data_IF_627995946942
#
_entry.id   IF_627995946942
#
_cell.length_a   1.000
_cell.length_b   1.000
_cell.length_c   1.000
_cell.angle_alpha   90.00
_cell.angle_beta   90.00
_cell.angle_gamma   90.00
#
_symmetry.space_group_name_H-M   'P 1'
#
loop_
_entity.id
_entity.type
_entity.pdbx_description
1 polymer ?
#
# COMPACT_ATOMS: atom_id res chain seq x y z
N UNK A 1 -19.83 4.66 0.58
CA UNK A 1 -19.72 5.38 1.78
C UNK A 1 -19.05 4.34 2.86
N UNK A 2 -18.88 3.16 1.99
CA UNK A 2 -17.31 2.35 3.09
C UNK A 2 -18.66 1.39 4.09
N UNK A 3 -19.43 2.00 4.19
CA UNK A 3 -20.63 0.82 5.29
C UNK A 3 -21.60 -0.32 4.96
N UNK A 4 -21.23 -1.35 5.69
CA UNK A 4 -21.51 -2.08 5.89
C UNK A 4 -22.94 -2.54 5.10
N UNK A 5 -23.65 -3.69 4.15
CA UNK A 5 -24.90 -3.55 3.99
C UNK A 5 -25.28 -4.45 5.19
N UNK A 6 -26.42 -3.27 5.69
CA UNK A 6 -27.26 -3.65 6.32
C UNK A 6 -27.25 -3.33 7.51
N UNK A 7 -26.08 -2.38 7.98
CA UNK A 7 -25.61 -2.13 9.25
C UNK A 7 -25.76 -0.28 9.09
N UNK A 8 -26.08 0.16 10.26
CA UNK A 8 -25.84 1.91 9.85
C UNK A 8 -24.81 2.81 10.38
N UNK A 9 -24.07 1.77 11.78
CA UNK A 9 -22.66 2.54 12.44
C UNK A 9 -21.69 1.28 12.25
N UNK A 10 -21.73 0.37 11.29
CA UNK A 10 -20.41 -0.39 10.69
C UNK A 10 -19.74 -0.06 9.43
N UNK A 11 -18.88 -0.01 9.50
CA UNK A 11 -17.77 0.89 8.15
C UNK A 11 -16.84 -0.11 7.90
N UNK A 12 -16.34 -0.59 6.75
CA UNK A 12 -15.21 -1.64 6.30
C UNK A 12 -14.43 -0.68 5.66
N UNK A 13 -13.09 -0.39 5.75
CA UNK A 13 -12.28 -0.18 4.91
C UNK A 13 -10.75 -1.28 4.83
N UNK A 14 -10.44 -0.42 3.62
CA UNK A 14 -8.74 -1.28 3.23
C UNK A 14 -8.98 -2.83 2.99
N UNK A 15 -8.52 -3.63 3.12
CA UNK A 15 -8.23 -5.11 2.67
C UNK A 15 -9.60 -5.69 3.21
N UNK A 16 -10.43 -5.31 3.97
CA UNK A 16 -11.61 -6.22 4.52
C UNK A 16 -12.68 -6.10 3.72
N UNK A 17 -12.83 -4.33 2.87
CA UNK A 17 -13.94 -4.16 2.51
C UNK A 17 -13.76 -4.72 1.09
N UNK A 18 -15.08 -5.33 0.96
CA UNK A 18 -15.37 -6.04 -0.09
C UNK A 18 -16.00 -4.55 -1.33
N UNK A 19 -16.11 -3.95 -1.82
CA UNK A 19 -16.66 -3.00 -2.99
C UNK A 19 -16.52 -2.63 -4.48
N UNK A 20 -17.67 -3.02 -5.34
CA UNK A 20 -17.81 -3.03 -6.74
C UNK A 20 -17.85 -1.72 -6.85
N UNK A 21 -17.03 -1.34 -7.65
CA UNK A 21 -16.94 -0.20 -9.01
C UNK A 21 -17.08 -0.37 -10.37
N UNK A 22 -17.77 0.82 -11.44
CA UNK A 22 -17.82 0.45 -12.53
C UNK A 22 -16.59 0.04 -12.91
N UNK A 23 -15.08 0.42 -12.66
CA UNK A 23 -13.51 0.25 -12.70
C UNK A 23 -13.29 -1.09 -11.89
N UNK A 24 -13.95 -1.29 -11.22
CA UNK A 24 -13.60 -2.66 -10.50
C UNK A 24 -14.43 -3.70 -9.97
N UNK A 25 -14.89 -4.32 -11.05
CA UNK A 25 -16.55 -5.20 -10.90
C UNK A 25 -16.08 -6.29 -9.89
N UNK A 26 -14.88 -6.34 -9.48
CA UNK A 26 -14.20 -7.87 -9.00
C UNK A 26 -13.72 -7.29 -7.39
N UNK A 27 -13.91 -6.13 -6.90
CA UNK A 27 -13.56 -5.20 -5.94
C UNK A 27 -12.62 -4.26 -5.95
N UNK A 28 -11.88 -3.64 -5.26
CA UNK A 28 -11.04 -2.80 -5.02
C UNK A 28 -9.95 -4.22 -5.10
N UNK A 29 -8.26 -3.33 -5.53
CA UNK A 29 -6.89 -4.18 -5.46
C UNK A 29 -6.90 -4.05 -3.52
N UNK A 30 -6.41 -4.83 -3.12
CA UNK A 30 -5.84 -5.01 -1.85
C UNK A 30 -4.22 -4.30 -1.72
N UNK A 31 -4.27 -2.52 -1.75
CA UNK A 31 -3.21 -2.40 -1.86
C UNK A 31 -3.51 -0.93 -1.05
N UNK A 32 -2.22 -0.31 -0.09
CA UNK A 32 -2.15 0.97 1.09
C UNK A 32 -3.11 2.06 0.44
N UNK A 33 -2.52 2.60 -1.16
CA UNK A 33 -3.54 3.51 -1.53
C UNK A 33 -5.03 3.16 -1.83
N UNK A 34 -5.35 2.23 -1.33
CA UNK A 34 -7.26 2.15 -1.78
C UNK A 34 -7.49 2.50 0.11
N UNK A 35 -6.89 1.80 0.61
CA UNK A 35 -7.25 1.99 2.72
C UNK A 35 -7.38 3.15 2.84
N UNK A 36 -6.04 3.99 2.43
CA UNK A 36 -6.00 5.22 2.96
C UNK A 36 -6.68 6.30 2.21
N UNK A 37 -7.74 6.38 0.59
CA UNK A 37 -8.31 7.04 0.06
C UNK A 37 -9.67 6.57 0.76
N UNK A 38 -10.11 5.38 1.31
CA UNK A 38 -11.37 5.06 2.01
C UNK A 38 -11.03 5.99 3.50
N UNK A 39 -10.15 5.86 4.04
CA UNK A 39 -9.97 6.34 5.26
C UNK A 39 -10.37 7.82 5.33
N UNK A 40 -9.87 9.10 4.16
CA UNK A 40 -10.16 10.02 3.97
C UNK A 40 -11.14 10.42 3.61
N UNK A 41 -12.25 9.39 2.91
CA UNK A 41 -13.14 9.91 2.38
C UNK A 41 -14.35 9.38 4.04
N UNK A 42 -14.05 8.54 4.53
CA UNK A 42 -15.00 8.28 5.98
C UNK A 42 -14.79 9.55 6.58
N UNK A 43 -13.42 10.01 7.31
CA UNK A 43 -13.17 11.16 7.65
C UNK A 43 -14.13 12.39 7.71
N UNK A 44 -14.08 12.99 6.13
CA UNK A 44 -14.79 13.68 5.25
C UNK A 44 -16.50 13.27 5.63
N UNK A 45 -16.90 12.09 5.28
CA UNK A 45 -18.26 11.96 5.62
C UNK A 45 -18.59 12.39 6.84
N UNK A 46 -18.08 11.82 7.48
CA UNK A 46 -18.26 12.09 9.51
C UNK A 46 -18.69 13.92 9.74
N UNK A 47 -17.92 14.35 9.01
CA UNK A 47 -17.50 15.93 9.09
C UNK A 47 -18.57 16.85 8.51
N UNK A 48 -19.20 16.34 6.77
CA UNK A 48 -20.06 16.50 6.21
C UNK A 48 -21.42 15.99 6.71
N UNK A 49 -22.25 17.02 6.72
CA UNK A 49 -23.92 17.30 6.60
C UNK A 49 -24.36 18.07 5.74
N UNK A 50 -25.18 18.05 4.81
CA UNK A 50 -26.13 16.62 4.74
C UNK A 50 -25.19 15.63 3.31
N UNK A 51 -24.58 16.02 3.12
CA UNK A 51 -23.55 15.08 1.82
C UNK A 51 -22.75 14.26 1.84
N UNK A 52 -23.33 13.40 2.29
CA UNK A 52 -22.07 12.37 2.29
C UNK A 52 -21.04 12.10 0.69
N UNK A 53 -20.27 11.73 0.70
CA UNK A 53 -19.51 10.89 -0.98
C UNK A 53 -19.50 9.97 -0.71
N UNK A 54 -19.77 9.12 -2.20
CA UNK A 54 -19.47 7.91 -2.45
C UNK A 54 -18.02 7.47 -2.66
N UNK A 55 -17.46 6.50 -2.57
CA UNK A 55 -15.98 6.18 -2.94
C UNK A 55 -16.43 5.79 -4.44
N UNK A 56 -14.83 6.85 -5.00
CA UNK A 56 -14.40 5.81 -6.14
C UNK A 56 -12.92 5.92 -5.68
N UNK A 57 -12.14 5.13 -6.17
CA UNK A 57 -10.91 4.70 -6.50
C UNK A 57 -10.31 5.59 -7.83
N UNK A 58 -9.08 6.72 -7.16
CA UNK A 58 -8.09 6.77 -8.21
C UNK A 58 -6.68 6.40 -7.98
N UNK A 59 -6.60 5.29 -8.92
CA UNK A 59 -5.45 4.71 -9.20
C UNK A 59 -4.05 6.08 -9.04
N UNK A 60 -3.27 6.10 -8.55
CA UNK A 60 -1.98 6.61 -8.46
C UNK A 60 -0.73 5.87 -8.98
N UNK A 61 -1.09 5.11 -9.59
CA UNK A 61 -0.26 3.49 -10.19
C UNK A 61 0.25 3.15 -9.08
N UNK A 62 1.47 1.71 -9.59
CA UNK A 62 1.64 1.22 -8.32
C UNK A 62 3.70 1.04 -8.57
N UNK A 63 4.12 0.57 -7.65
CA UNK A 63 5.93 0.18 -8.06
C UNK A 63 5.88 -0.86 -7.42
N UNK A 64 6.97 -1.73 -7.58
CA UNK A 64 7.59 -2.76 -6.72
C UNK A 64 9.03 -2.53 -7.25
N UNK A 65 10.02 -2.97 -6.32
CA UNK A 65 11.32 -3.05 -5.79
C UNK A 65 11.78 -4.82 -6.30
N UNK A 66 12.98 -4.86 -7.16
CA UNK A 66 12.96 -6.39 -7.69
C UNK A 66 14.62 -6.70 -7.27
N UNK A 67 15.08 -6.92 -6.12
CA UNK A 67 16.52 -6.79 -5.92
C UNK A 67 16.79 -5.66 -5.23
N UNK A 68 18.19 -4.92 -5.30
CA UNK A 68 18.56 -4.01 -4.89
C UNK A 68 18.68 -2.58 -5.40
N UNK A 69 18.23 -2.97 -6.28
CA UNK A 69 19.36 -1.28 -7.48
C UNK A 69 17.42 -1.45 -8.64
N UNK A 70 16.88 -2.36 -8.27
CA UNK A 70 15.84 -2.61 -9.33
C UNK A 70 14.70 -2.27 -8.88
N UNK A 71 13.62 -1.16 -9.59
CA UNK A 71 12.26 -1.29 -9.64
C UNK A 71 11.25 -1.15 -10.72
N UNK A 72 10.53 -1.26 -10.56
CA UNK A 72 9.74 -1.59 -11.75
C UNK A 72 8.11 0.10 -11.18
N UNK A 73 8.27 0.82 -12.05
CA UNK A 73 7.42 2.14 -12.01
C UNK A 73 6.32 2.01 -12.67
N UNK A 74 4.86 1.86 -12.44
CA UNK A 74 3.44 2.50 -13.44
C UNK A 74 2.82 3.37 -13.24
N UNK A 75 2.91 4.33 -13.95
CA UNK A 75 2.23 5.66 -13.63
C UNK A 75 1.28 5.77 -14.50
N UNK A 76 -0.07 6.05 -14.35
CA UNK A 76 -0.96 6.28 -15.40
C UNK A 76 -0.83 7.59 -15.42
N UNK A 77 -0.44 8.06 -16.62
CA UNK A 77 -0.56 9.32 -17.29
C UNK A 77 -1.91 9.93 -18.40
N UNK A 78 -2.00 10.86 -17.87
CA UNK A 78 -3.21 11.62 -18.11
C UNK A 78 -3.50 11.58 -19.82
N UNK A 79 -4.57 11.02 -20.30
CA UNK A 79 -4.75 10.86 -21.95
C UNK A 79 -3.88 11.65 -22.95
N UNK A 80 -3.05 12.40 -22.81
CA UNK A 80 -2.56 13.95 -23.54
C UNK A 80 -1.25 12.69 -24.16
N UNK A 81 -0.53 12.06 -23.37
CA UNK A 81 0.30 11.69 -23.25
C UNK A 81 0.58 9.90 -23.56
N UNK A 82 -0.14 9.24 -24.12
CA UNK A 82 -0.14 7.80 -23.95
C UNK A 82 -0.57 6.91 -22.92
N UNK A 83 -0.55 5.58 -22.74
CA UNK A 83 -1.08 4.82 -21.52
C UNK A 83 -0.89 4.72 -20.31
N UNK A 84 0.39 5.22 -20.28
CA UNK A 84 1.62 4.51 -18.76
C UNK A 84 2.68 4.78 -19.28
N UNK A 85 3.10 5.46 -18.13
CA UNK A 85 4.57 5.51 -17.78
C UNK A 85 5.38 4.69 -17.22
N UNK A 86 5.57 3.60 -18.12
CA UNK A 86 6.81 2.37 -17.50
C UNK A 86 8.19 2.95 -17.77
N UNK A 87 8.64 3.00 -15.82
CA UNK A 87 10.72 2.81 -16.19
C UNK A 87 11.54 1.83 -14.76
N UNK A 88 12.34 1.80 -15.21
CA UNK A 88 13.00 0.75 -14.22
C UNK A 88 14.46 0.97 -14.17
N UNK A 89 15.08 0.52 -12.91
CA UNK A 89 16.24 0.40 -12.90
C UNK A 89 16.66 1.75 -11.13
N UNK A 90 17.74 1.65 -11.36
CA UNK A 90 18.29 2.98 -10.02
C UNK A 90 17.63 4.33 -9.89
N UNK A 91 16.75 4.99 -10.97
CA UNK A 91 16.07 6.22 -10.58
C UNK A 91 14.77 5.58 -10.29
N UNK A 92 14.13 4.44 -10.56
CA UNK A 92 13.02 3.84 -10.31
C UNK A 92 13.07 3.73 -8.75
N UNK A 93 14.02 3.03 -8.36
CA UNK A 93 14.55 2.95 -6.76
C UNK A 93 14.74 3.87 -5.76
N UNK A 94 15.26 4.94 -6.77
CA UNK A 94 15.43 6.71 -5.85
C UNK A 94 13.77 7.06 -5.48
N UNK A 95 13.55 6.84 -7.01
CA UNK A 95 12.05 7.15 -6.91
C UNK A 95 11.11 6.46 -5.20
N UNK A 96 11.34 4.79 -5.40
CA UNK A 96 10.26 4.37 -4.57
C UNK A 96 10.40 4.83 -3.35
N UNK A 97 12.16 4.50 -2.91
CA UNK A 97 12.75 4.79 -1.82
C UNK A 97 12.09 6.11 -1.11
N UNK A 98 12.36 7.51 -1.70
CA UNK A 98 11.57 8.72 -1.45
C UNK A 98 10.46 8.51 -0.72
N UNK A 99 9.31 8.20 -1.81
CA UNK A 99 8.22 8.21 -1.87
C UNK A 99 7.78 7.26 -0.01
N UNK A 100 8.11 5.99 -0.18
CA UNK A 100 8.20 5.40 1.17
C UNK A 100 8.60 5.94 2.75
N UNK A 101 9.78 6.67 2.37
CA UNK A 101 10.16 7.98 3.46
C UNK A 101 9.05 8.55 3.43
N UNK A 102 8.60 8.80 2.88
CA UNK A 102 7.34 10.36 3.13
C UNK A 102 6.30 10.11 3.57
N UNK A 103 5.82 8.44 3.54
CA UNK A 103 4.61 7.88 4.36
C UNK A 103 4.98 7.18 5.69
N UNK A 104 6.29 7.56 6.16
CA UNK A 104 6.49 7.03 7.20
C UNK A 104 6.20 8.09 8.56
N UNK A 105 6.19 7.86 9.44
CA UNK A 105 5.53 8.86 10.34
C UNK A 105 6.50 9.34 11.16
N UNK A 106 6.47 10.98 11.14
CA UNK A 106 8.08 11.40 12.01
C UNK A 106 9.12 11.41 11.44
N UNK A 107 9.33 12.74 11.67
CA UNK A 107 11.10 12.67 10.95
C UNK A 107 12.35 12.03 11.92
N UNK A 108 12.06 12.06 13.07
CA UNK A 108 12.66 10.72 13.91
C UNK A 108 13.03 9.58 12.82
N UNK A 109 11.91 8.83 13.02
CA UNK A 109 11.45 7.39 12.21
C UNK A 109 12.25 7.22 10.85
N UNK A 110 12.36 8.68 9.90
CA UNK A 110 12.51 9.01 8.88
C UNK A 110 13.95 8.52 8.48
N UNK A 111 14.66 9.65 9.61
CA UNK A 111 15.77 9.37 9.49
C UNK A 111 16.49 8.08 10.25
N UNK A 112 15.91 7.74 11.50
CA UNK A 112 16.54 6.17 10.96
C UNK A 112 16.19 5.01 9.99
N UNK A 113 15.31 5.29 9.42
CA UNK A 113 14.87 4.19 8.59
C UNK A 113 15.80 4.42 7.08
N UNK A 114 16.40 6.10 6.66
CA UNK A 114 16.88 5.80 5.85
C UNK A 114 18.44 5.93 5.92
N UNK A 115 19.02 5.83 7.49
CA UNK A 115 20.34 5.48 7.63
C UNK A 115 20.61 4.53 7.78
N UNK A 116 19.39 3.60 8.21
CA UNK A 116 19.78 1.51 8.13
C UNK A 116 19.46 1.79 6.36
N UNK A 117 18.72 2.20 5.58
CA UNK A 117 18.88 1.57 4.30
C UNK A 117 20.28 2.19 3.69
N UNK A 118 20.77 3.31 3.84
CA UNK A 118 22.09 3.30 3.63
C UNK A 118 23.06 2.80 4.34
N UNK A 119 23.10 2.43 5.16
CA UNK A 119 24.23 1.80 5.75
C UNK A 119 24.04 0.51 5.23
N UNK A 120 23.07 -0.13 5.41
CA UNK A 120 22.86 -1.73 4.29
C UNK A 120 22.85 -1.29 3.00
N UNK A 121 22.62 -0.59 2.19
CA UNK A 121 23.33 -0.05 1.04
C UNK A 121 24.76 -0.12 0.76
N UNK A 122 25.32 0.04 1.20
CA UNK A 122 26.89 -0.21 1.43
C UNK A 122 27.48 -1.17 2.54
N UNK A 123 26.96 -1.73 3.21
CA UNK A 123 27.95 -2.85 3.62
C UNK A 123 27.13 -3.40 2.81
N UNK A 124 26.36 -4.65 2.12
CA UNK A 124 25.38 -5.60 1.94
C UNK A 124 25.09 -6.32 3.05
N UNK A 125 25.06 -5.49 4.75
CA UNK A 125 24.57 -6.57 5.32
C UNK A 125 23.29 -6.30 5.51
N UNK A 126 23.09 -7.75 5.35
CA UNK A 126 20.96 -7.88 5.50
C UNK A 126 20.72 -8.92 6.88
N UNK A 127 21.04 -7.65 7.65
CA UNK A 127 20.63 -8.61 9.29
C UNK A 127 19.12 -8.65 9.22
N UNK A 128 18.60 -8.52 8.56
CA UNK A 128 17.20 -8.64 8.65
C UNK A 128 16.56 -9.67 7.66
N UNK A 129 17.19 -11.29 8.33
CA UNK A 129 16.74 -12.23 7.68
C UNK A 129 15.34 -12.63 8.74
N UNK A 130 13.85 -12.88 8.18
CA UNK A 130 12.96 -13.43 8.79
C UNK A 130 13.34 -14.96 8.86
N UNK A 131 13.81 -15.24 10.18
CA UNK A 131 13.90 -16.88 10.33
C UNK A 131 12.53 -17.43 10.59
N UNK A 132 11.71 -18.06 9.81
CA UNK A 132 10.42 -18.55 10.21
C UNK A 132 10.97 -20.12 10.96
N UNK A 133 10.73 -19.98 12.03
CA UNK A 133 10.24 -21.13 13.17
C UNK A 133 9.55 -22.26 12.71
N UNK A 134 9.61 -23.35 12.03
CA UNK A 134 9.13 -24.28 11.56
C UNK A 134 8.78 -24.72 12.59
N UNK A 135 7.32 -24.62 13.16
CA UNK A 135 6.64 -25.49 14.28
C UNK A 135 5.94 -26.44 13.94
N UNK A 136 7.16 -27.83 14.18
CA UNK A 136 6.62 -29.18 14.11
C UNK A 136 5.78 -29.21 15.34
N UNK A 137 4.44 -29.51 14.52
CA UNK A 137 3.21 -30.11 15.56
C UNK A 137 3.89 -31.41 15.61
N UNK A 138 3.91 -31.85 17.08
CA UNK A 138 4.53 -33.61 17.01
C UNK A 138 3.14 -33.97 17.24
N UNK A 139 2.49 -34.81 16.27
CA UNK A 139 1.34 -35.54 16.48
C UNK A 139 1.65 -36.58 17.29
N UNK A 140 1.30 -36.20 18.95
CA UNK A 140 0.78 -37.45 20.30
C UNK A 140 0.13 -38.33 19.33
N UNK A 141 0.59 -39.74 18.63
CA UNK A 141 -0.34 -40.66 18.51
C UNK A 141 -1.08 -41.04 19.76
N UNK A 142 -2.12 -40.72 20.22
CA UNK A 142 -2.93 -41.35 21.40
C UNK A 142 -2.79 -42.87 21.33
N UNK A 143 -2.21 -43.23 21.53
CA UNK A 143 -2.04 -45.09 21.80
C UNK A 143 -3.60 -45.21 22.98
#
# INVERSE_FOLDING_TARGET
YCRVHGYEDIYAIGDVAYMEELAYPNGHPQVAPVAMQMADLLVKNFRAVPEKKEFSYYDKGSMATVGRNLAVVDIPIPKVFGTKLHFGGFFAWMIWMGLHLMQILGVKNRFFVFSNWLYNYMTYDQNLRLIFKQFYRENKKAG
#
